data_IF_905775950339
#
_entry.id   IF_905775950339
#
_cell.length_a   1.000
_cell.length_b   1.000
_cell.length_c   1.000
_cell.angle_alpha   90.00
_cell.angle_beta   90.00
_cell.angle_gamma   90.00
#
_symmetry.space_group_name_H-M   'P 1'
#
loop_
_entity.id
_entity.type
_entity.pdbx_description
1 polymer ?
#
# COMPACT_ATOMS: atom_id res chain seq x y z
N UNK A 1 5.71 -9.89 -8.00
CA UNK A 1 4.88 -8.41 -7.81
C UNK A 1 5.36 -6.96 -8.48
N UNK A 2 6.33 -6.86 -7.62
CA UNK A 2 7.12 -5.72 -7.53
C UNK A 2 7.88 -5.66 -8.59
N UNK A 3 8.82 -6.01 -8.89
CA UNK A 3 10.15 -6.42 -10.15
C UNK A 3 8.45 -6.39 -11.62
N UNK A 4 7.91 -6.46 -11.72
CA UNK A 4 6.62 -6.78 -12.85
C UNK A 4 6.10 -5.52 -12.77
N UNK A 5 4.98 -4.83 -11.91
CA UNK A 5 4.17 -3.99 -11.36
C UNK A 5 4.80 -2.70 -10.82
N UNK A 6 5.73 -3.12 -10.41
CA UNK A 6 6.56 -1.99 -9.16
C UNK A 6 6.24 -0.44 -9.74
N UNK A 7 6.21 0.86 -9.23
CA UNK A 7 6.50 1.57 -9.52
C UNK A 7 7.35 2.69 -7.85
N UNK A 8 7.66 3.62 -8.69
CA UNK A 8 8.50 4.11 -7.48
C UNK A 8 7.77 5.00 -7.11
N UNK A 9 7.65 5.47 -5.62
CA UNK A 9 6.63 6.66 -4.80
C UNK A 9 7.29 7.71 -4.29
N UNK A 10 7.41 8.95 -4.45
CA UNK A 10 7.69 10.10 -3.24
C UNK A 10 6.75 10.22 -2.08
N UNK A 11 7.39 9.95 -0.95
CA UNK A 11 6.67 10.53 0.47
C UNK A 11 6.65 12.28 0.77
N UNK A 12 5.47 12.35 0.68
CA UNK A 12 5.02 13.44 1.28
C UNK A 12 5.08 13.25 2.38
N UNK A 13 5.14 14.68 3.33
CA UNK A 13 5.06 14.82 4.92
C UNK A 13 3.74 14.82 5.11
N UNK A 14 3.03 14.09 6.82
CA UNK A 14 1.67 13.50 6.35
C UNK A 14 0.84 15.33 6.50
N UNK A 15 -0.01 15.45 6.05
CA UNK A 15 -0.71 16.47 6.27
C UNK A 15 -0.66 16.86 7.66
N UNK A 16 -1.02 18.21 8.12
CA UNK A 16 -0.75 18.48 10.05
C UNK A 16 -2.22 18.23 10.35
N UNK A 17 -2.29 17.29 11.19
CA UNK A 17 -3.61 16.97 12.03
C UNK A 17 -3.87 15.60 12.15
N UNK A 18 -3.57 14.75 11.15
CA UNK A 18 -3.23 13.28 10.83
C UNK A 18 -2.58 12.90 12.03
N UNK A 19 -3.27 11.77 13.14
CA UNK A 19 -2.72 11.02 13.79
C UNK A 19 -1.54 9.52 13.02
N UNK A 20 -1.01 9.23 13.54
CA UNK A 20 -0.03 8.34 12.93
C UNK A 20 -0.78 6.62 13.87
N UNK A 21 -1.21 5.70 13.28
CA UNK A 21 -1.62 4.69 13.61
C UNK A 21 -0.27 3.95 14.22
N UNK A 22 -1.19 2.91 15.11
CA UNK A 22 0.31 1.60 15.49
C UNK A 22 1.24 1.04 14.88
N UNK A 23 2.33 1.18 15.14
CA UNK A 23 4.11 1.16 14.57
C UNK A 23 3.48 -0.66 14.47
N UNK A 24 4.51 -1.39 13.44
CA UNK A 24 3.92 -3.04 12.81
C UNK A 24 2.52 -3.07 12.13
N UNK A 25 1.65 -1.86 12.21
CA UNK A 25 0.37 -2.15 11.46
C UNK A 25 0.05 -1.56 10.42
N UNK A 26 1.13 -1.55 9.40
CA UNK A 26 0.87 -0.92 8.34
C UNK A 26 -0.31 -1.03 7.27
N UNK A 27 -0.10 -2.49 7.22
CA UNK A 27 -1.62 -3.34 6.23
C UNK A 27 -2.79 -2.41 6.37
N UNK A 28 -2.70 -2.59 7.65
CA UNK A 28 -4.13 -1.98 8.53
C UNK A 28 -4.39 -0.76 8.63
N UNK A 29 -3.51 0.16 8.95
CA UNK A 29 -3.41 1.44 8.83
C UNK A 29 -3.70 2.11 7.65
N UNK A 30 -2.78 1.23 6.52
CA UNK A 30 -2.81 2.01 5.12
C UNK A 30 -4.84 1.42 4.62
N UNK A 31 -5.33 0.14 4.72
CA UNK A 31 -6.46 0.00 4.50
C UNK A 31 -7.26 0.70 5.10
N UNK A 32 -7.04 1.35 6.25
CA UNK A 32 -8.08 1.93 6.76
C UNK A 32 -8.19 3.49 6.64
N UNK A 33 -6.73 4.51 5.90
CA UNK A 33 -7.05 5.04 5.49
C UNK A 33 -7.39 5.19 4.25
N UNK A 34 -7.45 4.33 3.29
CA UNK A 34 -8.18 3.86 2.39
C UNK A 34 -10.09 3.80 2.29
N UNK A 35 -10.25 2.76 3.03
CA UNK A 35 -11.83 3.11 3.65
C UNK A 35 -11.99 4.44 3.64
N UNK A 36 -11.50 5.11 4.66
CA UNK A 36 -11.90 6.16 5.41
C UNK A 36 -11.87 7.72 4.06
N UNK A 37 -11.36 7.16 3.20
CA UNK A 37 -11.16 8.61 2.33
C UNK A 37 -12.52 8.33 0.75
N UNK A 38 -12.66 6.92 1.42
CA UNK A 38 -13.58 6.66 0.30
C UNK A 38 -15.17 8.18 -0.18
N UNK A 39 -14.99 8.02 -1.39
CA UNK A 39 -16.46 8.90 -1.55
C UNK A 39 -16.22 10.61 -1.29
N UNK A 40 -14.70 10.91 -0.95
CA UNK A 40 -14.47 12.35 -0.46
C UNK A 40 -13.63 12.65 -1.89
N UNK A 41 -13.29 13.92 -2.19
CA UNK A 41 -12.59 14.50 -3.31
C UNK A 41 -10.98 14.21 -2.62
N UNK A 42 -10.61 13.28 -1.54
CA UNK A 42 -9.08 13.03 -0.89
C UNK A 42 -8.90 11.62 -1.53
N UNK A 43 -9.60 10.53 -2.01
CA UNK A 43 -10.01 9.05 -2.00
C UNK A 43 -8.31 8.80 -2.57
N UNK A 44 -8.40 8.16 -1.64
CA UNK A 44 -6.80 7.41 -1.88
C UNK A 44 -6.71 6.18 -1.97
N UNK A 45 -5.22 5.63 -2.76
CA UNK A 45 -5.41 4.16 -3.70
C UNK A 45 -4.13 3.26 -2.54
N UNK A 46 -4.42 2.15 -2.19
CA UNK A 46 -3.99 1.27 -1.55
C UNK A 46 -3.03 0.97 -2.07
N UNK A 47 -1.73 0.37 -1.52
CA UNK A 47 -0.43 0.18 -2.07
C UNK A 47 0.16 -0.95 -1.15
N UNK A 48 0.89 -1.84 -1.88
CA UNK A 48 2.09 -2.36 -0.99
C UNK A 48 3.10 -3.03 -1.97
N UNK A 49 4.19 -2.81 -0.69
CA UNK A 49 5.66 -3.44 -1.81
C UNK A 49 6.70 -2.87 -0.58
N UNK A 50 7.96 -2.47 -0.78
CA UNK A 50 9.31 -2.61 0.00
C UNK A 50 9.40 -1.05 0.26
N UNK A 51 9.28 -0.53 1.24
CA UNK A 51 9.30 0.50 2.20
C UNK A 51 11.18 0.57 2.14
N UNK A 52 11.93 1.87 2.41
CA UNK A 52 13.43 1.95 2.70
C UNK A 52 13.26 3.36 3.93
N UNK A 53 13.02 2.82 5.10
CA UNK A 53 12.45 3.98 6.06
C UNK A 53 14.26 5.19 6.55
N UNK A 54 14.25 6.42 6.73
CA UNK A 54 15.52 7.03 6.64
C UNK A 54 16.10 6.30 8.33
N UNK A 55 15.66 5.71 9.21
CA UNK A 55 15.56 5.47 9.75
C UNK A 55 16.55 3.61 10.20
N UNK A 56 16.52 3.14 8.69
CA UNK A 56 16.87 2.11 8.65
C UNK A 56 17.45 1.64 7.16
N UNK A 57 18.57 1.08 7.47
CA UNK A 57 19.35 1.03 6.15
C UNK A 57 19.03 -0.42 5.32
N UNK A 58 17.79 -1.13 5.47
CA UNK A 58 17.11 -2.14 4.72
C UNK A 58 16.10 -1.98 4.54
N UNK A 59 15.50 -2.32 3.51
CA UNK A 59 14.46 -2.27 2.90
C UNK A 59 13.47 -3.31 3.68
N UNK A 60 11.73 -2.97 3.84
CA UNK A 60 10.83 -3.29 4.74
C UNK A 60 9.92 -3.65 3.96
N UNK A 61 9.68 -4.83 4.07
CA UNK A 61 7.67 -5.12 3.48
C UNK A 61 6.67 -4.01 3.85
N UNK A 62 6.09 -3.28 3.06
CA UNK A 62 5.21 -2.52 3.61
C UNK A 62 4.05 -1.95 3.25
N UNK A 63 2.95 -1.78 3.60
CA UNK A 63 1.61 -1.17 3.24
C UNK A 63 1.47 0.73 3.84
N UNK A 64 1.56 1.01 2.51
CA UNK A 64 0.54 2.61 2.42
C UNK A 64 -0.44 3.28 1.53
N UNK A 65 -0.95 4.43 1.74
CA UNK A 65 -2.10 5.29 1.14
C UNK A 65 -0.92 5.91 -0.14
N UNK A 66 -1.95 5.85 -1.30
CA UNK A 66 -1.05 7.07 -2.48
C UNK A 66 -2.27 7.82 -2.60
N UNK A 67 -1.99 9.16 -2.67
CA UNK A 67 -2.95 9.99 -3.28
C UNK A 67 -2.99 10.04 -4.42
N UNK A 68 -4.21 11.02 -5.27
CA UNK A 68 -4.48 11.24 -7.00
C UNK A 68 -3.29 11.74 -7.75
N UNK A 69 -2.30 12.72 -6.61
CA UNK A 69 -1.15 13.20 -7.34
C UNK A 69 0.47 11.50 -7.66
N UNK A 70 0.29 10.78 -6.77
CA UNK A 70 0.90 9.90 -6.62
C UNK A 70 1.99 9.63 -5.94
N UNK A 71 1.47 10.34 -4.71
CA UNK A 71 2.52 10.67 -3.50
C UNK A 71 2.05 9.78 -1.99
N UNK A 72 2.84 9.52 -2.05
CA UNK A 72 2.94 8.62 -0.52
C UNK A 72 2.19 9.12 0.50
N UNK A 73 1.29 8.78 0.75
CA UNK A 73 0.77 9.02 2.62
C UNK A 73 0.57 7.62 3.27
N UNK A 74 1.57 7.88 4.17
CA UNK A 74 2.00 6.66 5.15
C UNK A 74 1.55 6.76 6.57
N UNK A 75 0.68 6.27 7.06
CA UNK A 75 -0.24 6.43 8.36
C UNK A 75 0.71 5.92 9.89
N UNK A 76 1.62 5.08 9.17
CA UNK A 76 2.58 4.67 9.95
C UNK A 76 3.62 5.42 10.84
N UNK A 77 4.45 6.12 10.14
CA UNK A 77 5.21 6.50 10.24
C UNK A 77 5.47 7.84 9.72
N UNK A 78 6.32 8.82 10.20
CA UNK A 78 6.48 10.03 9.93
C UNK A 78 8.11 10.76 9.35
N UNK A 79 8.75 9.68 8.43
CA UNK A 79 10.33 9.84 8.49
C UNK A 79 10.55 10.21 6.82
N UNK A 80 9.19 11.19 6.49
CA UNK A 80 9.42 12.26 5.33
C UNK A 80 10.64 13.27 5.41
N UNK A 81 11.74 13.24 4.43
CA UNK A 81 11.68 12.89 2.89
C UNK A 81 12.63 11.86 2.87
N UNK A 82 13.56 11.43 3.49
CA UNK A 82 14.42 10.64 3.50
C UNK A 82 14.27 9.09 3.45
N UNK A 83 13.18 8.60 2.35
CA UNK A 83 12.40 7.28 2.69
C UNK A 83 11.96 6.83 1.29
N UNK A 84 12.57 5.70 0.70
CA UNK A 84 12.08 5.20 -0.21
C UNK A 84 11.15 4.33 -0.37
N UNK A 85 10.15 4.28 -1.55
CA UNK A 85 8.80 3.25 -1.57
C UNK A 85 8.80 2.84 -2.91
N UNK A 86 8.60 1.44 -2.97
CA UNK A 86 8.72 0.90 -4.44
C UNK A 86 8.13 -0.20 -3.82
N UNK A 87 6.57 -0.14 -4.91
CA UNK A 87 5.06 -1.02 -4.74
C UNK A 87 3.96 -1.03 -5.38
N UNK A 88 2.93 -1.76 -5.24
CA UNK A 88 2.03 -1.58 -6.85
C UNK A 88 0.98 -1.73 -5.81
N UNK A 89 0.45 -0.30 -6.62
CA UNK A 89 -1.31 0.08 -6.38
C UNK A 89 -2.09 -0.64 -6.52
N UNK A 90 -3.18 -1.42 -5.53
CA UNK A 90 -4.13 -2.25 -5.89
C UNK A 90 -5.59 -1.83 -5.16
N UNK A 91 -6.19 -2.33 -6.11
CA UNK A 91 -7.93 -1.87 -6.42
C UNK A 91 -8.49 -2.25 -5.01
N UNK A 92 -9.47 -1.84 -4.64
CA UNK A 92 -10.60 -1.16 -3.15
C UNK A 92 -11.14 -2.76 -3.69
N UNK A 93 -11.63 -2.76 -5.10
CA UNK A 93 -12.07 -4.29 -5.09
C UNK A 93 -11.49 -5.65 -4.70
N UNK A 94 -10.18 -5.66 -5.42
CA UNK A 94 -9.27 -6.67 -4.92
C UNK A 94 -8.85 -6.73 -3.49
N UNK A 95 -8.99 -5.96 -2.82
CA UNK A 95 -9.11 -5.37 -1.08
C UNK A 95 -9.89 -6.34 -0.48
N UNK A 96 -11.32 -5.72 -0.90
CA UNK A 96 -12.89 -6.54 -0.59
C UNK A 96 -13.34 -7.84 -0.79
N UNK A 97 -12.70 -8.33 -2.14
CA UNK A 97 -13.19 -9.90 -2.02
C UNK A 97 -12.16 -10.74 -1.41
N UNK A 98 -11.56 -9.75 -0.21
CA UNK A 98 -10.95 -10.79 0.79
C UNK A 98 -12.01 -10.87 1.59
N UNK A 99 -13.49 -11.43 1.72
CA UNK A 99 -14.42 -12.01 2.60
C UNK A 99 -14.11 -13.73 3.13
N UNK A 100 -13.10 -14.47 2.50
CA UNK A 100 -12.00 -15.68 2.97
C UNK A 100 -11.09 -15.66 3.50
N UNK A 101 -10.68 -14.29 4.37
CA UNK A 101 -9.62 -14.82 5.00
C UNK A 101 -8.21 -15.53 5.32
N UNK A 102 -7.70 -15.65 4.24
CA UNK A 102 -6.68 -16.89 4.87
C UNK A 102 -5.89 -15.82 4.11
N UNK A 103 -5.16 -15.57 5.38
CA UNK A 103 -3.91 -13.97 5.31
C UNK A 103 -2.41 -15.05 4.77
N UNK A 104 -2.36 -16.27 4.52
CA UNK A 104 -1.27 -17.22 3.52
C UNK A 104 -1.82 -16.41 1.71
N UNK A 105 -2.91 -16.25 1.92
CA UNK A 105 -3.30 -15.85 -0.29
C UNK A 105 -3.83 -14.31 0.05
N UNK A 106 -2.95 -13.37 -0.22
CA UNK A 106 -3.91 -11.97 -0.07
C UNK A 106 -4.20 -11.43 -0.92
N UNK A 107 -4.45 -12.11 -1.98
CA UNK A 107 -4.32 -11.90 -3.66
C UNK A 107 -5.97 -12.48 -4.04
N UNK A 108 -5.99 -14.01 -3.48
CA UNK A 108 -7.52 -14.30 -3.63
C UNK A 108 -6.87 -15.72 -5.15
N UNK A 109 -5.54 -15.44 -5.17
CA UNK A 109 -4.91 -16.16 -6.54
C UNK A 109 -3.88 -17.00 -5.98
N UNK A 110 -3.81 -18.72 -6.15
CA UNK A 110 -2.55 -19.27 -5.31
C UNK A 110 -1.37 -18.41 -6.08
N UNK A 111 -0.54 -18.81 -5.49
CA UNK A 111 0.72 -18.76 -5.78
C UNK A 111 1.27 -19.41 -6.90
N UNK A 112 1.18 -20.13 -7.29
CA UNK A 112 0.62 -21.27 -8.90
C UNK A 112 0.54 -20.36 -9.70
N UNK A 113 -0.91 -19.90 -9.38
CA UNK A 113 -1.78 -19.05 -10.58
C UNK A 113 -0.96 -17.82 -10.54
N UNK A 114 -0.60 -17.42 -9.88
CA UNK A 114 0.04 -15.63 -9.80
C UNK A 114 1.46 -16.13 -10.27
N UNK A 115 2.19 -17.21 -10.76
CA UNK A 115 3.54 -17.52 -11.08
C UNK A 115 3.05 -17.49 -12.66
N UNK A 116 2.01 -18.04 -12.91
CA UNK A 116 1.88 -18.48 -14.68
C UNK A 116 0.95 -17.41 -15.32
N UNK A 117 0.00 -16.79 -14.53
CA UNK A 117 -0.65 -15.73 -15.18
C UNK A 117 -0.68 -14.71 -14.66
N UNK A 118 0.22 -14.35 -13.70
CA UNK A 118 0.49 -12.95 -13.20
C UNK A 118 -0.72 -11.89 -12.51
N UNK A 119 -0.52 -10.95 -12.16
CA UNK A 119 -1.72 -10.21 -11.43
C UNK A 119 -2.90 -10.04 -12.65
N UNK A 120 -4.26 -10.08 -12.03
CA UNK A 120 -5.16 -9.96 -13.18
C UNK A 120 -5.25 -8.69 -13.24
N UNK A 121 -5.75 -7.95 -14.35
CA UNK A 121 -6.03 -7.38 -14.54
C UNK A 121 -7.03 -5.86 -13.48
N UNK A 122 -8.05 -6.22 -13.17
CA UNK A 122 -8.46 -6.23 -12.17
C UNK A 122 -7.98 -5.81 -11.01
N UNK A 123 -6.99 -6.59 -10.67
CA UNK A 123 -6.11 -6.30 -8.83
C UNK A 123 -5.26 -5.02 -8.75
N UNK A 124 -4.72 -4.44 -10.42
CA UNK A 124 -4.00 -2.81 -10.38
C UNK A 124 -5.00 -1.61 -10.37
N UNK A 125 -4.73 -0.78 -9.75
CA UNK A 125 -5.20 0.54 -9.66
C UNK A 125 -4.67 1.37 -10.56
#
# INVERSE_FOLDING_TARGET
MVLAYGRRFTKVRIPVGHELGPMRQCYNNAFHAVVESLGTADQLTYCEGFALPASLELAVEHAWAVDAAGRVIDPTWDDAPRCGYVGVPLTLAHLMNRDQLDFRDPLGVTLADLKRDGLPASALA
#
